data_IF_246810719110
#
_entry.id   IF_246810719110
#
_cell.length_a   1.000
_cell.length_b   1.000
_cell.length_c   1.000
_cell.angle_alpha   90.00
_cell.angle_beta   90.00
_cell.angle_gamma   90.00
#
_symmetry.space_group_name_H-M   'P 1'
#
loop_
_entity.id
_entity.type
_entity.pdbx_description
1 polymer ?
#
# COMPACT_ATOMS: atom_id res chain seq x y z
N UNK A 1 21.55 10.27 1.75
CA UNK A 1 21.43 10.31 0.46
C UNK A 1 20.00 11.32 -0.23
N UNK A 2 20.33 11.95 -1.47
CA UNK A 2 19.58 12.60 -1.98
C UNK A 2 18.57 11.89 -2.66
N UNK A 3 17.14 12.36 -2.20
CA UNK A 3 15.86 11.74 -2.61
C UNK A 3 15.91 10.64 -3.86
N UNK A 4 16.38 11.72 -5.21
CA UNK A 4 16.83 11.10 -6.46
C UNK A 4 17.61 9.89 -6.04
N UNK A 5 18.38 9.64 -5.71
CA UNK A 5 19.48 8.53 -5.41
C UNK A 5 18.35 7.40 -4.77
N UNK A 6 17.13 7.57 -3.94
CA UNK A 6 16.89 6.83 -3.04
C UNK A 6 15.79 6.43 -4.34
N UNK A 7 14.76 7.29 -4.88
CA UNK A 7 13.62 6.75 -5.57
C UNK A 7 14.50 6.07 -7.02
N UNK A 8 15.57 5.71 -6.99
CA UNK A 8 16.61 5.62 -8.43
C UNK A 8 16.56 3.81 -7.66
N UNK A 9 16.57 3.54 -7.10
CA UNK A 9 17.20 2.51 -6.45
C UNK A 9 16.05 0.99 -6.50
N UNK A 10 16.07 -0.28 -7.41
CA UNK A 10 15.52 -1.11 -7.56
C UNK A 10 14.95 -1.68 -5.81
N UNK A 11 15.40 -1.30 -4.75
CA UNK A 11 14.96 -2.12 -3.51
C UNK A 11 13.91 -1.12 -2.74
N UNK A 12 14.20 0.18 -3.16
CA UNK A 12 13.18 0.96 -2.66
C UNK A 12 11.74 0.92 -3.42
N UNK A 13 12.00 0.68 -4.73
CA UNK A 13 10.62 0.26 -5.31
C UNK A 13 10.21 -1.22 -4.70
N UNK A 14 10.78 -1.83 -4.34
CA UNK A 14 10.37 -3.84 -3.79
C UNK A 14 9.80 -3.26 -2.31
N UNK A 15 10.10 -2.39 -1.77
CA UNK A 15 9.88 -2.42 0.08
C UNK A 15 8.39 -1.48 -0.64
N UNK A 16 8.86 -0.28 -1.55
CA UNK A 16 7.00 0.31 -1.74
C UNK A 16 6.10 -0.51 -2.19
N UNK A 17 6.13 -1.59 -3.43
CA UNK A 17 5.28 -3.08 -3.42
C UNK A 17 5.48 -3.82 -2.15
N UNK A 18 6.02 -4.26 -1.81
CA UNK A 18 5.82 -5.74 -0.49
C UNK A 18 4.80 -4.57 0.38
N UNK A 19 5.15 -3.39 0.86
CA UNK A 19 4.69 -2.32 1.82
C UNK A 19 2.61 -2.67 1.23
N UNK A 20 3.02 -1.90 0.31
CA UNK A 20 1.70 -1.29 -0.82
C UNK A 20 0.82 -2.51 -0.64
N UNK A 21 1.33 -3.67 -1.27
CA UNK A 21 0.64 -4.90 -1.06
C UNK A 21 -0.14 -5.63 0.46
N UNK A 22 1.16 -5.39 1.17
CA UNK A 22 0.73 -5.95 2.38
C UNK A 22 -0.18 -4.96 3.19
N UNK A 23 -0.62 -3.95 3.04
CA UNK A 23 -1.45 -3.04 3.04
C UNK A 23 -2.90 -2.85 2.54
N UNK A 24 -2.71 -3.56 1.79
CA UNK A 24 -4.18 -3.51 0.37
C UNK A 24 -4.80 -5.13 1.42
N UNK A 25 -3.63 -6.34 1.96
CA UNK A 25 -4.72 -7.12 2.25
C UNK A 25 -4.67 -6.92 3.30
N UNK A 26 -4.28 -6.61 4.20
CA UNK A 26 -4.84 -6.13 5.69
C UNK A 26 -5.88 -4.77 5.59
N UNK A 27 -5.97 -4.14 4.69
CA UNK A 27 -7.30 -3.08 4.56
C UNK A 27 -8.29 -3.86 4.24
N UNK A 28 -8.20 -4.91 3.08
CA UNK A 28 -9.50 -5.66 2.57
C UNK A 28 -9.65 -6.49 3.43
N UNK A 29 -9.01 -7.34 4.07
CA UNK A 29 -9.57 -8.65 5.26
C UNK A 29 -10.26 -7.44 6.42
N UNK A 30 -9.81 -6.27 7.32
CA UNK A 30 -10.52 -5.66 7.86
C UNK A 30 -11.47 -4.95 7.52
N UNK A 31 -11.65 -4.46 5.97
CA UNK A 31 -13.00 -3.89 5.78
C UNK A 31 -14.38 -4.62 5.61
N UNK A 32 -13.65 -5.92 5.24
CA UNK A 32 -14.70 -7.18 4.90
C UNK A 32 -15.29 -8.25 6.11
N UNK A 33 -13.94 -7.33 7.30
CA UNK A 33 -14.73 -8.46 8.66
C UNK A 33 -15.59 -7.69 9.13
N UNK A 34 -15.42 -5.68 9.42
CA UNK A 34 -15.64 -5.08 9.72
C UNK A 34 -16.99 -4.80 9.13
N UNK A 35 -17.59 -4.52 8.21
CA UNK A 35 -18.30 -4.53 7.29
C UNK A 35 -19.20 -4.95 7.45
N UNK A 36 -18.74 -6.38 6.98
CA UNK A 36 -19.79 -7.68 6.73
C UNK A 36 -19.85 -8.48 7.80
N UNK A 37 -19.31 -8.75 9.00
CA UNK A 37 -19.20 -9.22 9.89
C UNK A 37 -18.56 -10.54 9.93
N UNK A 38 -17.93 -10.36 8.80
CA UNK A 38 -17.36 -12.45 8.50
C UNK A 38 -16.81 -12.13 6.77
N UNK A 39 -16.43 -13.17 6.43
CA UNK A 39 -15.64 -13.42 5.41
C UNK A 39 -16.20 -13.56 4.44
N UNK A 40 -17.28 -12.09 3.77
CA UNK A 40 -18.01 -12.35 2.69
C UNK A 40 -17.23 -11.60 1.69
N UNK A 41 -15.57 -12.10 1.16
CA UNK A 41 -14.70 -11.45 0.35
C UNK A 41 -15.80 -10.91 -1.05
N UNK A 42 -16.69 -12.29 -1.52
CA UNK A 42 -17.40 -12.18 -2.85
C UNK A 42 -18.41 -11.13 -2.94
N UNK A 43 -18.95 -10.99 -2.03
CA UNK A 43 -20.23 -9.90 -1.75
C UNK A 43 -19.61 -8.49 -1.86
N UNK A 44 -18.22 -8.12 -1.16
CA UNK A 44 -17.68 -7.18 -1.24
C UNK A 44 -17.25 -6.56 -2.20
N UNK A 45 -16.77 -7.80 -2.93
CA UNK A 45 -16.01 -7.24 -4.54
C UNK A 45 -16.92 -7.05 -5.51
N UNK A 46 -18.49 -7.82 -5.53
CA UNK A 46 -19.46 -7.63 -6.61
C UNK A 46 -20.20 -6.21 -5.91
N UNK A 47 -20.90 -5.95 -4.96
CA UNK A 47 -20.86 -4.75 -4.55
C UNK A 47 -19.94 -3.43 -4.91
N UNK A 48 -19.26 -3.66 -4.92
CA UNK A 48 -17.91 -2.31 -5.22
C UNK A 48 -17.56 -2.49 -6.58
N UNK A 49 -18.02 -3.47 -7.65
CA UNK A 49 -17.43 -4.10 -9.03
C UNK A 49 -18.59 -3.55 -10.03
N UNK A 50 -19.81 -4.00 -9.64
CA UNK A 50 -20.66 -4.12 -10.32
C UNK A 50 -21.63 -2.63 -10.64
N UNK A 51 -20.99 -1.62 -10.77
CA UNK A 51 -21.91 -0.70 -11.17
C UNK A 51 -20.82 0.56 -12.22
N UNK A 52 -19.99 0.38 -12.65
CA UNK A 52 -18.57 0.82 -13.35
C UNK A 52 -17.77 1.74 -12.25
N UNK A 53 -18.22 1.37 -10.60
CA UNK A 53 -17.30 1.79 -9.99
C UNK A 53 -15.97 1.06 -9.63
N UNK A 54 -15.81 0.33 -10.67
CA UNK A 54 -14.48 -0.88 -10.66
C UNK A 54 -13.54 0.18 -10.75
N UNK A 55 -13.24 1.14 -11.74
CA UNK A 55 -12.14 1.57 -11.96
C UNK A 55 -11.86 2.60 -10.60
N UNK A 56 -12.54 3.49 -10.23
CA UNK A 56 -12.51 4.40 -8.78
C UNK A 56 -11.78 3.52 -7.69
N UNK A 57 -12.28 2.11 -7.39
CA UNK A 57 -12.08 1.21 -6.78
C UNK A 57 -10.99 0.44 -6.92
N UNK A 58 -10.54 -0.04 -7.85
CA UNK A 58 -9.02 0.34 -8.37
C UNK A 58 -7.95 1.22 -8.20
N UNK A 59 -8.03 2.14 -9.05
CA UNK A 59 -7.73 3.49 -8.82
C UNK A 59 -6.98 3.94 -7.44
N UNK A 60 -8.74 3.94 -6.81
CA UNK A 60 -8.54 4.10 -4.84
C UNK A 60 -7.53 3.28 -4.42
N UNK A 61 -7.44 1.85 -4.24
CA UNK A 61 -6.54 0.69 -3.62
C UNK A 61 -5.30 0.82 -4.61
N UNK A 62 -4.86 1.02 -5.81
CA UNK A 62 -3.75 1.47 -6.08
C UNK A 62 -3.09 2.67 -5.55
N UNK A 63 -3.97 3.92 -5.51
CA UNK A 63 -3.21 4.99 -4.95
C UNK A 63 -3.41 4.72 -3.51
N UNK A 64 -4.27 4.01 -2.91
CA UNK A 64 -3.91 3.78 -1.44
C UNK A 64 -2.41 2.81 -1.02
N UNK A 65 -2.52 1.81 -1.60
CA UNK A 65 -1.27 0.69 -1.34
C UNK A 65 0.11 2.09 -1.83
N UNK A 66 -0.17 2.64 -3.27
CA UNK A 66 1.54 3.24 -3.37
C UNK A 66 1.64 4.39 -2.45
N UNK A 67 0.54 5.28 -1.81
CA UNK A 67 0.62 5.99 -0.71
C UNK A 67 1.25 5.67 -0.11
N UNK A 68 0.98 4.68 0.55
CA UNK A 68 1.22 3.84 2.19
C UNK A 68 2.56 3.39 1.87
N UNK A 69 3.12 2.51 1.04
CA UNK A 69 4.02 1.52 0.28
C UNK A 69 4.97 3.10 0.26
N UNK A 70 4.56 4.24 -0.50
CA UNK A 70 5.57 5.27 -0.57
C UNK A 70 6.38 5.92 0.58
N UNK A 71 5.11 6.31 1.41
CA UNK A 71 5.54 7.09 2.86
C UNK A 71 6.19 6.39 3.88
N UNK A 72 6.06 5.03 3.82
CA UNK A 72 6.49 4.21 4.94
C UNK A 72 7.86 3.83 4.16
N UNK A 73 7.63 3.24 3.33
CA UNK A 73 9.18 2.83 2.90
C UNK A 73 10.36 4.36 2.62
N UNK A 74 9.70 5.49 2.05
CA UNK A 74 10.54 6.86 2.03
C UNK A 74 11.06 7.10 3.73
N UNK A 75 10.23 6.78 4.63
CA UNK A 75 10.45 7.09 6.15
C UNK A 75 11.69 5.63 6.39
N UNK A 76 11.64 4.67 6.62
CA UNK A 76 12.59 3.98 6.46
C UNK A 76 13.71 4.05 6.00
N UNK A 77 13.67 4.23 4.58
CA UNK A 77 15.02 4.44 3.79
C UNK A 77 16.18 5.99 4.36
N UNK A 78 15.20 6.46 4.76
CA UNK A 78 15.74 8.11 5.71
C UNK A 78 16.20 7.90 6.69
N UNK A 79 14.98 7.17 7.91
CA UNK A 79 15.97 6.51 8.71
C UNK A 79 16.94 6.01 9.20
N UNK A 80 16.63 5.11 8.05
CA UNK A 80 18.45 4.06 7.61
C UNK A 80 19.49 4.91 7.47
N UNK A 81 19.58 5.52 6.72
CA UNK A 81 20.54 6.77 6.07
C UNK A 81 21.10 7.36 7.32
N UNK A 82 19.83 8.39 8.81
CA UNK A 82 20.69 8.78 9.84
C UNK A 82 21.22 7.63 10.13
N UNK A 83 20.73 6.39 11.17
CA UNK A 83 21.26 5.44 11.79
C UNK A 83 22.70 5.42 10.92
N UNK A 84 23.21 4.95 9.93
CA UNK A 84 24.21 4.88 9.12
C UNK A 84 25.09 6.07 9.42
N UNK A 85 24.86 7.22 9.83
CA UNK A 85 25.69 8.31 9.47
C UNK A 85 26.00 8.44 11.73
N UNK A 86 25.39 7.76 12.44
CA UNK A 86 25.21 8.04 13.74
C UNK A 86 26.87 6.84 14.12
N UNK A 87 26.92 5.92 13.24
CA UNK A 87 28.00 4.89 13.45
C UNK A 87 29.25 5.23 12.57
#
# INVERSE_FOLDING_TARGET
MKFKEMISKRAFWKSVLLLGIGFLIVYDIVSVLFEYGGFHFEAYFTERTEDGKLFRFLIGQFLAAFAYGFIISFGQFRGKNKKDAEN
#
